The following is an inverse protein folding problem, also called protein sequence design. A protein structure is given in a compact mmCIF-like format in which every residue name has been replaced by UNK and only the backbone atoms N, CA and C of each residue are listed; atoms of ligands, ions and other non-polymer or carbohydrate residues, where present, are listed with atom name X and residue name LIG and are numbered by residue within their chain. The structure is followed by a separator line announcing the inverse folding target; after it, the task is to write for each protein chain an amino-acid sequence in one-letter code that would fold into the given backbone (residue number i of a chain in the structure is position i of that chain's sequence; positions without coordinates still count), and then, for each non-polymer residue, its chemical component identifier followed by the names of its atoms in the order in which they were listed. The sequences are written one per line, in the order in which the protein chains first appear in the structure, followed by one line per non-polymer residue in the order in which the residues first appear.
data_IF_420643126058
#
_entry.id   IF_420643126058
#
_cell.length_a   1.000
_cell.length_b   1.000
_cell.length_c   1.000
_cell.angle_alpha   90.00
_cell.angle_beta   90.00
_cell.angle_gamma   90.00
#
_symmetry.space_group_name_H-M   'P 1'
#
loop_
_entity.id
_entity.type
_entity.pdbx_description
1 polymer ?
#
# COMPACT_ATOMS: atom_id res chain seq x y z
N UNK A 1 23.71 -15.37 24.06
CA UNK A 1 22.19 -15.47 23.55
C UNK A 1 22.39 -16.59 22.26
N UNK A 2 22.09 -18.21 22.60
CA UNK A 2 22.07 -18.75 21.67
C UNK A 2 20.77 -19.10 20.14
N UNK A 3 20.95 -18.24 19.48
CA UNK A 3 19.74 -18.21 18.26
C UNK A 3 19.48 -19.32 17.99
N UNK A 4 17.82 -19.45 18.09
CA UNK A 4 17.15 -20.58 17.80
C UNK A 4 17.27 -21.16 16.71
N UNK A 5 17.58 -22.66 16.79
CA UNK A 5 17.75 -23.18 15.06
C UNK A 5 16.43 -23.71 13.96
N UNK A 6 17.17 -23.45 12.62
CA UNK A 6 15.57 -23.61 12.28
C UNK A 6 14.67 -24.22 12.49
N UNK A 7 14.47 -25.32 13.15
CA UNK A 7 13.68 -25.95 13.70
C UNK A 7 13.02 -24.79 14.30
N UNK A 8 13.31 -24.63 15.11
CA UNK A 8 12.66 -23.54 15.93
C UNK A 8 11.45 -22.54 15.33
N UNK A 9 11.98 -22.33 14.33
CA UNK A 9 11.18 -21.24 13.93
C UNK A 9 9.72 -22.24 12.59
N UNK A 10 10.15 -23.84 12.95
CA UNK A 10 8.89 -24.26 11.92
C UNK A 10 8.38 -25.05 13.44
N UNK A 11 8.66 -25.04 14.90
CA UNK A 11 7.96 -25.48 15.99
C UNK A 11 6.78 -25.01 16.33
N UNK A 12 5.67 -25.71 16.19
CA UNK A 12 4.65 -25.57 16.54
C UNK A 12 3.33 -25.40 15.40
N UNK A 13 4.18 -24.98 14.29
CA UNK A 13 3.21 -25.01 12.82
C UNK A 13 2.42 -26.39 12.67
N UNK A 14 1.98 -26.39 11.89
CA UNK A 14 0.66 -27.51 10.77
C UNK A 14 1.71 -27.69 9.92
N UNK A 15 1.02 -28.64 8.83
CA UNK A 15 1.65 -29.14 8.17
C UNK A 15 1.31 -27.87 6.98
N UNK A 16 0.39 -27.24 6.66
CA UNK A 16 0.46 -26.19 5.56
C UNK A 16 0.49 -24.56 6.05
N UNK A 17 1.02 -24.40 7.18
CA UNK A 17 1.97 -23.34 7.54
C UNK A 17 3.11 -23.59 7.55
N UNK A 18 3.90 -25.27 7.61
CA UNK A 18 4.95 -25.49 7.74
C UNK A 18 5.37 -25.31 5.99
N UNK A 19 4.52 -25.61 5.14
CA UNK A 19 4.94 -25.48 3.77
C UNK A 19 4.79 -24.01 3.43
N UNK A 20 3.94 -23.23 3.52
CA UNK A 20 4.37 -21.47 3.99
C UNK A 20 5.12 -20.91 4.09
N UNK A 21 6.27 -21.34 5.35
CA UNK A 21 7.15 -20.99 5.57
C UNK A 21 8.32 -21.59 5.13
N UNK A 22 8.34 -22.70 4.21
CA UNK A 22 9.38 -23.18 3.41
C UNK A 22 9.39 -22.75 2.49
N UNK A 23 8.68 -22.40 1.78
CA UNK A 23 8.76 -22.03 0.33
C UNK A 23 9.57 -20.76 0.28
N UNK A 24 10.71 -20.60 -0.60
CA UNK A 24 11.56 -20.13 -0.74
C UNK A 24 11.25 -18.97 -1.70
N UNK A 25 11.55 -19.29 -2.86
CA UNK A 25 11.34 -18.64 -3.96
C UNK A 25 10.09 -19.02 -4.74
N UNK A 26 9.00 -17.93 -5.61
CA UNK A 26 8.06 -17.89 -6.31
C UNK A 26 7.39 -17.67 -5.86
N UNK A 27 6.20 -17.29 -6.59
CA UNK A 27 5.05 -16.70 -6.26
C UNK A 27 4.41 -17.52 -5.10
N UNK A 28 3.42 -17.31 -4.26
CA UNK A 28 3.00 -17.86 -3.20
C UNK A 28 1.53 -17.20 -2.53
N UNK A 29 0.18 -17.87 -2.67
CA UNK A 29 -0.91 -17.25 -1.95
C UNK A 29 -1.16 -18.39 -0.82
N UNK A 30 -1.19 -17.89 0.44
CA UNK A 30 -1.86 -18.50 1.44
C UNK A 30 -3.29 -17.97 1.92
N UNK A 31 -4.38 -18.99 1.74
CA UNK A 31 -5.56 -18.62 1.62
C UNK A 31 -5.70 -19.58 3.35
N UNK A 32 -6.42 -18.18 4.26
CA UNK A 32 -6.42 -18.67 5.44
C UNK A 32 -7.57 -17.64 6.63
N UNK A 33 -8.34 -18.63 6.96
CA UNK A 33 -9.31 -18.24 7.68
C UNK A 33 -9.09 -17.63 9.09
N UNK A 34 -10.28 -17.02 10.05
CA UNK A 34 -9.61 -16.07 11.26
C UNK A 34 -9.06 -16.97 11.91
N UNK A 35 -8.15 -16.75 12.55
CA UNK A 35 -7.25 -17.03 13.74
C UNK A 35 -6.30 -18.53 13.54
N UNK A 36 -6.25 -18.63 11.88
CA UNK A 36 -5.43 -19.35 11.52
C UNK A 36 -3.91 -19.13 11.47
N UNK A 37 -3.35 -18.21 12.03
CA UNK A 37 -1.82 -17.24 12.34
C UNK A 37 -1.60 -16.94 11.39
N UNK A 38 -1.87 -16.39 9.77
CA UNK A 38 -1.73 -15.86 9.39
C UNK A 38 -0.43 -15.01 9.39
N UNK A 39 -0.46 -13.86 10.08
CA UNK A 39 0.91 -13.22 11.01
C UNK A 39 1.32 -14.12 11.50
N UNK A 40 1.57 -15.52 12.22
CA UNK A 40 2.08 -15.91 12.29
C UNK A 40 3.38 -16.83 11.32
N UNK A 41 2.67 -17.37 10.15
CA UNK A 41 3.37 -17.63 8.56
C UNK A 41 4.26 -16.51 8.12
N UNK A 42 3.74 -15.04 8.21
CA UNK A 42 4.47 -13.89 7.50
C UNK A 42 5.60 -13.96 8.52
N UNK A 43 5.76 -13.71 9.45
CA UNK A 43 6.64 -13.16 10.66
C UNK A 43 8.07 -14.04 10.61
N UNK A 44 7.53 -16.10 10.48
CA UNK A 44 8.14 -16.73 10.50
C UNK A 44 9.14 -17.01 9.34
N UNK A 45 8.02 -17.08 8.25
CA UNK A 45 9.01 -16.75 6.63
C UNK A 45 9.58 -15.69 6.56
N UNK A 46 9.59 -14.59 6.73
CA UNK A 46 10.65 -13.09 6.84
C UNK A 46 12.11 -13.96 7.89
N UNK A 47 11.53 -14.54 8.92
CA UNK A 47 13.07 -14.91 9.68
C UNK A 47 13.61 -15.97 9.39
N UNK A 48 12.91 -16.82 8.76
CA UNK A 48 13.42 -17.79 7.98
C UNK A 48 14.52 -17.11 6.38
N UNK A 49 13.81 -16.39 5.72
CA UNK A 49 14.39 -15.52 4.41
C UNK A 49 15.84 -15.16 5.39
N UNK A 50 15.93 -14.08 6.09
CA UNK A 50 16.77 -13.61 6.74
C UNK A 50 18.07 -14.60 7.33
N UNK A 51 17.69 -15.44 7.96
CA UNK A 51 18.42 -16.55 8.81
C UNK A 51 18.96 -17.42 8.08
N UNK A 52 18.36 -18.00 7.45
CA UNK A 52 18.82 -19.73 7.05
C UNK A 52 19.08 -18.88 5.43
N UNK A 53 18.39 -18.39 4.47
CA UNK A 53 18.73 -18.16 3.11
C UNK A 53 19.21 -16.73 2.73
N UNK A 54 19.78 -16.08 4.23
CA UNK A 54 21.09 -14.82 4.24
C UNK A 54 20.47 -14.23 3.14
N UNK A 55 18.77 -13.55 2.92
CA UNK A 55 18.74 -12.80 2.27
C UNK A 55 18.64 -11.50 3.70
N UNK A 56 19.12 -10.14 2.86
CA UNK A 56 19.13 -8.80 3.20
C UNK A 56 17.93 -8.13 4.07
N UNK A 57 17.71 -7.77 5.15
CA UNK A 57 16.59 -7.69 5.54
C UNK A 57 16.34 -6.38 4.52
N UNK A 58 16.96 -5.37 4.39
CA UNK A 58 16.70 -4.12 3.01
C UNK A 58 16.11 -5.00 1.83
N UNK A 59 16.30 -5.98 1.33
CA UNK A 59 16.06 -6.48 0.11
C UNK A 59 14.34 -6.97 0.54
N UNK A 60 14.31 -7.00 1.55
CA UNK A 60 12.67 -7.36 2.28
C UNK A 60 11.55 -6.18 2.30
N UNK A 61 10.57 -6.28 1.51
CA UNK A 61 8.84 -5.54 1.68
C UNK A 61 8.03 -6.17 2.27
N UNK A 62 7.56 -5.62 3.28
CA UNK A 62 6.43 -6.60 4.43
C UNK A 62 5.18 -5.34 4.29
N UNK A 63 3.89 -5.63 4.06
CA UNK A 63 2.87 -4.42 4.05
C UNK A 63 1.57 -5.21 4.55
N UNK A 64 0.74 -3.99 5.03
CA UNK A 64 -0.45 -4.98 5.94
C UNK A 64 -1.18 -3.75 5.85
N UNK A 65 -2.33 -3.65 6.34
CA UNK A 65 -3.42 -2.67 6.33
C UNK A 65 -3.52 -1.57 7.53
N UNK A 66 -2.71 -1.91 8.62
CA UNK A 66 -2.77 -1.20 10.01
C UNK A 66 -1.44 -0.66 10.41
N UNK A 67 -1.62 -0.15 10.95
CA UNK A 67 -0.51 0.48 11.28
C UNK A 67 0.00 -0.18 12.92
N UNK A 68 -1.14 -0.81 13.30
CA UNK A 68 -1.02 -1.75 14.54
C UNK A 68 -0.38 -3.31 14.34
N UNK A 69 -0.71 -3.67 13.64
CA UNK A 69 -0.56 -5.22 12.61
C UNK A 69 1.28 -4.41 12.27
N UNK A 70 1.28 -3.03 11.45
CA UNK A 70 2.42 -3.20 11.01
C UNK A 70 3.42 -3.26 12.55
N UNK A 71 3.26 -2.57 13.29
CA UNK A 71 3.97 -2.68 14.70
C UNK A 71 4.48 -3.85 15.48
N UNK A 72 2.85 -4.73 15.53
CA UNK A 72 3.43 -5.81 15.69
C UNK A 72 4.23 -7.22 15.18
N UNK A 73 4.24 -7.27 13.75
CA UNK A 73 4.90 -7.70 12.81
C UNK A 73 6.42 -7.38 12.67
N UNK A 74 7.06 -5.99 13.11
CA UNK A 74 8.09 -5.74 13.19
C UNK A 74 8.53 -6.42 14.31
N UNK A 75 7.54 -6.24 15.97
CA UNK A 75 8.60 -6.75 16.90
C UNK A 75 8.57 -8.30 16.79
N UNK A 76 7.22 -9.02 16.29
CA UNK A 76 7.63 -10.14 16.17
C UNK A 76 8.70 -11.12 15.70
N UNK A 77 9.31 -10.18 14.44
CA UNK A 77 10.33 -10.60 13.25
C UNK A 77 11.33 -9.93 14.39
N UNK A 78 11.57 -9.11 15.14
CA UNK A 78 12.56 -8.75 15.85
C UNK A 78 13.13 -9.67 16.88
N UNK A 79 11.98 -10.26 17.45
CA UNK A 79 12.37 -11.01 18.28
C UNK A 79 12.57 -12.23 17.99
N UNK A 80 11.73 -13.09 16.63
CA UNK A 80 12.93 -14.40 16.06
C UNK A 80 13.99 -14.34 15.56
N UNK A 81 14.33 -12.92 15.19
CA UNK A 81 15.98 -12.59 14.96
C UNK A 81 17.08 -12.12 15.96
N UNK A 82 16.30 -11.57 17.13
CA UNK A 82 17.11 -11.44 18.65
C UNK A 82 17.60 -10.08 18.03
N UNK A 83 17.32 -9.46 17.00
CA UNK A 83 17.60 -8.17 16.47
C UNK A 83 16.73 -7.33 15.89
N UNK A 84 16.98 -6.25 15.57
CA UNK A 84 15.92 -5.19 14.41
C UNK A 84 16.59 -5.62 13.01
N UNK A 85 15.57 -5.82 12.10
CA UNK A 85 15.77 -6.44 10.88
C UNK A 85 16.45 -5.29 10.03
N UNK A 86 17.78 -4.54 10.63
CA UNK A 86 17.86 -3.08 9.90
C UNK A 86 17.95 -3.08 7.98
N UNK A 87 16.98 -1.74 7.63
CA UNK A 87 16.98 -1.55 6.59
C UNK A 87 15.30 -2.28 6.13
N UNK A 88 14.82 -3.15 6.29
CA UNK A 88 13.74 -4.10 6.43
C UNK A 88 12.53 -2.61 6.23
N UNK A 89 12.02 -2.99 5.31
CA UNK A 89 10.41 -1.87 4.97
C UNK A 89 9.26 -3.10 5.19
N UNK A 90 8.43 -2.84 6.68
CA UNK A 90 7.42 -3.03 7.34
C UNK A 90 6.65 -2.14 7.78
N UNK A 91 5.19 -1.82 6.87
CA UNK A 91 4.68 -0.65 6.70
C UNK A 91 3.23 -0.69 6.43
N UNK A 92 2.20 0.15 6.70
CA UNK A 92 0.97 0.05 5.65
C UNK A 92 1.11 0.20 4.75
N UNK A 93 -0.07 0.33 3.27
CA UNK A 93 0.40 1.04 1.85
C UNK A 93 0.53 2.36 2.34
N UNK A 94 0.14 3.08 3.14
CA UNK A 94 -0.16 4.53 3.07
C UNK A 94 1.40 4.87 3.33
N UNK A 95 1.81 4.23 4.78
CA UNK A 95 2.79 4.67 4.71
C UNK A 95 4.64 4.21 3.99
N UNK A 96 4.12 3.28 2.93
CA UNK A 96 5.30 2.50 2.24
C UNK A 96 4.89 3.73 1.55
N UNK A 97 3.57 4.04 0.61
CA UNK A 97 3.30 5.26 -0.43
C UNK A 97 4.14 6.31 -0.27
N UNK A 98 3.89 7.08 1.24
CA UNK A 98 4.31 7.96 1.24
C UNK A 98 5.92 8.15 1.37
N UNK A 99 6.44 7.32 2.07
CA UNK A 99 8.11 7.05 1.73
C UNK A 99 8.41 6.99 0.55
N UNK A 100 7.94 6.49 -0.44
CA UNK A 100 8.10 6.34 -1.91
C UNK A 100 7.86 7.67 -2.61
N UNK A 101 6.82 8.13 -2.14
CA UNK A 101 6.26 9.87 -2.72
C UNK A 101 7.20 10.98 -2.28
N UNK A 102 8.12 10.52 -1.16
CA UNK A 102 8.73 11.50 -0.29
C UNK A 102 10.60 11.63 -0.95
N UNK A 103 10.58 10.13 -1.46
CA UNK A 103 12.12 10.01 -2.14
C UNK A 103 11.76 10.73 -4.25
N UNK A 104 10.39 10.84 -4.71
CA UNK A 104 10.13 11.10 -5.77
C UNK A 104 9.36 12.12 -5.95
N UNK A 105 9.05 12.64 -5.15
CA UNK A 105 8.27 13.91 -4.90
C UNK A 105 8.13 14.69 -6.30
N UNK A 106 9.94 15.47 -6.56
CA UNK A 106 9.81 16.47 -7.46
C UNK A 106 9.50 15.89 -9.07
N UNK A 107 8.72 14.85 -9.14
CA UNK A 107 8.35 13.68 -10.21
C UNK A 107 6.79 14.06 -10.61
N UNK A 108 6.40 14.54 -9.19
CA UNK A 108 4.63 14.54 -9.44
C UNK A 108 4.40 16.04 -8.68
N UNK A 109 5.49 16.94 -9.35
CA UNK A 109 5.53 18.72 -8.95
C UNK A 109 5.36 18.98 -7.44
N UNK A 110 5.63 18.05 -6.78
CA UNK A 110 5.98 18.30 -5.22
C UNK A 110 7.13 17.81 -4.70
N UNK A 111 7.41 18.78 -2.90
CA UNK A 111 8.70 18.53 -2.68
C UNK A 111 8.72 17.79 -1.52
N UNK A 112 9.88 17.16 -0.86
CA UNK A 112 9.92 16.04 -0.10
C UNK A 112 9.13 16.48 0.95
N UNK A 113 9.06 17.51 1.46
CA UNK A 113 8.60 18.11 2.66
C UNK A 113 6.37 18.86 2.56
N UNK A 114 6.14 17.82 1.40
CA UNK A 114 4.83 17.66 1.18
C UNK A 114 3.69 17.46 2.64
N UNK A 115 2.65 18.06 3.02
CA UNK A 115 1.91 17.83 3.92
C UNK A 115 0.94 16.81 3.52
N UNK A 116 0.64 15.85 4.53
CA UNK A 116 -0.40 15.02 4.15
C UNK A 116 -1.98 15.76 5.05
N UNK A 117 -2.82 15.78 4.12
CA UNK A 117 -4.06 16.38 4.58
C UNK A 117 -5.03 15.27 4.93
N UNK A 118 -5.40 15.48 6.05
CA UNK A 118 -6.35 14.50 6.84
C UNK A 118 -7.81 14.59 6.10
N UNK A 119 -9.01 14.04 6.82
CA UNK A 119 -10.51 13.95 6.50
C UNK A 119 -10.60 15.44 6.59
N UNK A 120 -10.64 16.43 7.49
CA UNK A 120 -10.96 17.39 7.44
C UNK A 120 -10.54 18.62 6.89
N UNK A 121 -8.71 18.48 6.16
CA UNK A 121 -8.75 19.26 5.18
C UNK A 121 -9.10 19.02 4.57
N UNK A 122 -9.12 18.04 3.67
CA UNK A 122 -9.53 17.06 2.36
C UNK A 122 -10.65 17.83 2.41
N UNK A 123 -11.80 17.47 3.34
CA UNK A 123 -13.00 18.04 2.97
C UNK A 123 -13.38 19.46 2.95
N UNK A 124 -12.72 20.15 3.84
CA UNK A 124 -12.12 21.68 3.57
C UNK A 124 -12.19 22.48 2.72
N UNK A 125 -10.86 22.08 1.93
CA UNK A 125 -10.59 21.94 0.99
C UNK A 125 -11.40 22.02 -0.46
N UNK A 126 -12.22 20.59 -0.53
CA UNK A 126 -13.45 20.17 -1.06
C UNK A 126 -14.48 21.24 -1.33
N UNK A 127 -15.38 21.64 -0.04
CA UNK A 127 -16.43 22.30 -0.22
C UNK A 127 -15.87 24.02 -0.72
N UNK A 128 -14.72 24.89 -0.71
CA UNK A 128 -14.25 25.65 -1.25
C UNK A 128 -14.80 25.41 -3.27
N UNK A 129 -13.54 24.91 -3.36
CA UNK A 129 -13.62 23.84 -4.92
C UNK A 129 -15.31 23.83 -5.69
N UNK A 130 -15.59 22.89 -4.76
CA UNK A 130 -17.23 22.94 -4.81
C UNK A 130 -18.08 23.81 -5.10
N UNK A 131 -17.92 25.51 -4.15
CA UNK A 131 -18.25 26.28 -4.51
C UNK A 131 -18.24 27.30 -5.25
N UNK A 132 -16.73 26.97 -5.88
CA UNK A 132 -16.20 27.91 -6.92
C UNK A 132 -16.69 27.28 -8.35
N UNK A 133 -16.91 25.88 -8.26
CA UNK A 133 -17.74 25.21 -9.81
C UNK A 133 -19.34 24.90 -9.55
N UNK A 134 -19.93 25.97 -8.78
CA UNK A 134 -21.11 26.18 -8.74
C UNK A 134 -22.35 24.88 -7.80
N UNK A 135 -21.35 24.03 -7.62
CA UNK A 135 -21.82 22.85 -7.08
C UNK A 135 -22.15 22.84 -5.24
N UNK A 136 -24.06 22.75 -5.31
CA UNK A 136 -24.20 23.22 -4.16
C UNK A 136 -24.16 21.89 -3.12
N UNK A 137 -23.34 22.18 -2.14
CA UNK A 137 -23.74 21.49 -0.56
C UNK A 137 -24.88 20.81 -0.10
N UNK A 138 -26.06 21.40 -0.81
CA UNK A 138 -27.71 21.27 -0.31
C UNK A 138 -27.88 19.91 -1.42
N UNK A 139 -27.46 20.00 -2.87
CA UNK A 139 -27.82 19.03 -3.64
C UNK A 139 -27.00 17.89 -3.67
N UNK A 140 -25.65 18.54 -3.35
CA UNK A 140 -24.70 17.31 -3.37
C UNK A 140 -23.41 17.40 -2.26
N UNK A 141 -24.25 16.16 -1.26
CA UNK A 141 -22.92 16.39 -0.08
C UNK A 141 -21.75 16.25 -0.31
N UNK A 142 -20.85 17.55 0.65
CA UNK A 142 -19.47 17.44 0.37
C UNK A 142 -18.42 15.97 0.42
N UNK A 143 -19.50 15.20 1.64
CA UNK A 143 -18.86 13.73 1.61
C UNK A 143 -18.91 12.64 1.00
N UNK A 144 -20.37 12.82 -0.08
CA UNK A 144 -20.78 12.40 -0.86
C UNK A 144 -19.84 12.33 -2.80
N UNK A 145 -19.26 13.90 -2.87
CA UNK A 145 -18.35 14.16 -3.79
C UNK A 145 -17.30 13.79 -3.44
N UNK A 146 -16.59 13.52 -2.01
CA UNK A 146 -15.43 13.20 -1.57
C UNK A 146 -15.18 11.49 -1.98
N UNK A 147 -16.34 10.58 -1.55
CA UNK A 147 -16.49 9.33 -1.84
C UNK A 147 -16.27 9.16 -3.47
N UNK A 148 -16.84 10.04 -4.23
CA UNK A 148 -16.72 9.26 -5.41
C UNK A 148 -15.63 9.69 -6.30
N UNK A 149 -14.42 10.77 -5.58
CA UNK A 149 -13.16 11.16 -5.99
C UNK A 149 -12.48 10.08 -5.29
N UNK A 150 -12.75 9.78 -4.29
CA UNK A 150 -11.38 8.04 -3.53
C UNK A 150 -11.96 7.26 -4.54
N UNK A 151 -12.92 6.50 -4.44
CA UNK A 151 -13.45 5.73 -5.55
C UNK A 151 -13.08 5.72 -6.86
N UNK A 152 -12.84 6.70 -7.44
CA UNK A 152 -12.24 7.41 -8.82
C UNK A 152 -10.51 6.91 -8.62
N UNK A 153 -9.92 7.60 -7.25
CA UNK A 153 -8.84 7.04 -6.95
C UNK A 153 -8.13 6.30 -6.97
N UNK A 154 -9.04 5.16 -6.13
CA UNK A 154 -8.74 4.03 -5.41
C UNK A 154 -9.04 3.01 -7.09
N UNK A 155 -9.70 3.32 -7.51
CA UNK A 155 -9.87 2.84 -9.03
C UNK A 155 -8.87 3.07 -10.29
N UNK A 156 -7.77 4.15 -10.16
CA UNK A 156 -6.75 4.68 -10.81
C UNK A 156 -7.51 5.44 -11.76
N UNK A 157 -8.59 6.01 -11.80
CA UNK A 157 -9.23 6.57 -12.77
C UNK A 157 -8.84 8.08 -12.79
N UNK A 158 -8.02 8.80 -13.51
CA UNK A 158 -7.36 9.95 -13.79
C UNK A 158 -8.46 11.24 -13.71
N UNK A 159 -8.41 12.19 -13.37
CA UNK A 159 -9.65 13.50 -13.73
C UNK A 159 -10.10 13.52 -14.93
N UNK A 160 -9.36 13.83 -16.04
CA UNK A 160 -9.75 13.71 -17.53
C UNK A 160 -10.44 12.34 -18.28
N UNK A 161 -10.04 10.94 -17.16
CA UNK A 161 -10.46 9.79 -17.80
C UNK A 161 -11.99 10.00 -16.69
N UNK A 162 -11.98 10.67 -15.74
CA UNK A 162 -13.32 10.89 -14.63
C UNK A 162 -14.26 11.17 -15.53
N UNK A 163 -13.84 12.59 -15.98
CA UNK A 163 -14.90 13.62 -17.14
C UNK A 163 -14.89 12.97 -18.26
N UNK A 164 -14.72 12.05 -18.91
CA UNK A 164 -15.25 11.59 -20.51
C UNK A 164 -16.10 10.25 -19.90
N UNK A 165 -16.06 9.68 -18.77
CA UNK A 165 -17.01 9.05 -18.16
C UNK A 165 -18.31 9.56 -17.35
N UNK A 166 -17.92 10.75 -17.25
CA UNK A 166 -19.60 11.26 -16.29
C UNK A 166 -20.42 11.06 -17.11
N UNK A 167 -21.50 10.44 -17.09
CA UNK A 167 -22.72 10.22 -17.30
C UNK A 167 -24.08 10.84 -16.81
N UNK A 168 -23.95 10.89 -15.87
CA UNK A 168 -25.20 11.29 -14.45
C UNK A 168 -24.67 12.80 -14.56
N UNK A 169 -25.75 13.31 -13.60
CA UNK A 169 -25.80 14.48 -13.11
C UNK A 169 -24.47 14.44 -12.09
N UNK A 170 -24.30 13.85 -11.39
CA UNK A 170 -24.25 13.94 -10.30
C UNK A 170 -22.39 13.74 -10.47
N UNK A 171 -22.02 12.78 -11.22
CA UNK A 171 -20.64 12.51 -12.13
C UNK A 171 -19.87 13.59 -12.75
N UNK A 172 -21.39 14.36 -13.42
CA UNK A 172 -20.62 15.44 -14.23
C UNK A 172 -20.62 16.60 -13.29
N UNK A 173 -20.96 16.93 -11.97
CA UNK A 173 -21.04 18.28 -10.98
C UNK A 173 -19.41 17.57 -10.31
N UNK A 174 -19.14 16.07 -10.10
CA UNK A 174 -18.29 16.20 -9.66
C UNK A 174 -16.52 16.30 -10.06
N UNK A 175 -16.78 16.14 -11.71
CA UNK A 175 -15.23 15.33 -12.52
C UNK A 175 -14.81 16.91 -12.75
N UNK A 176 -15.31 18.49 -12.91
CA UNK A 176 -14.44 19.61 -12.25
C UNK A 176 -13.62 19.97 -10.93
N UNK A 177 -14.77 19.42 -10.31
CA UNK A 177 -14.03 19.34 -8.76
C UNK A 177 -12.67 18.54 -8.62
N UNK A 178 -13.15 17.02 -9.03
CA UNK A 178 -11.91 16.31 -8.86
C UNK A 178 -10.45 17.05 -9.84
N UNK A 179 -10.61 17.44 -10.90
CA UNK A 179 -9.67 17.88 -11.59
C UNK A 179 -8.89 19.07 -11.07
N UNK A 180 -9.69 19.87 -10.17
CA UNK A 180 -8.97 20.91 -9.63
C UNK A 180 -8.70 20.95 -8.45
N UNK A 181 -9.14 19.81 -7.80
CA UNK A 181 -8.33 19.02 -6.11
C UNK A 181 -7.21 18.87 -6.72
N UNK A 182 -7.07 17.72 -7.50
CA UNK A 182 -5.45 17.61 -7.85
C UNK A 182 -4.38 18.06 -8.16
N UNK A 183 -4.90 19.71 -9.00
CA UNK A 183 -4.46 21.06 -9.16
C UNK A 183 -3.84 22.06 -7.68
N UNK A 184 -4.86 21.94 -6.58
CA UNK A 184 -4.93 22.37 -5.56
C UNK A 184 -4.12 21.75 -4.53
N UNK A 185 -3.80 20.28 -4.45
CA UNK A 185 -3.29 19.90 -3.80
C UNK A 185 -2.01 19.96 -4.23
N UNK A 186 -1.33 20.07 -5.24
CA UNK A 186 0.16 20.18 -5.61
C UNK A 186 0.36 21.75 -5.65
N UNK A 187 -0.33 22.41 -5.56
CA UNK A 187 0.41 23.97 -5.55
C UNK A 187 0.45 23.70 -4.16
N UNK A 188 -0.61 23.61 -3.45
CA UNK A 188 -0.24 23.31 -1.77
C UNK A 188 0.68 22.66 -1.64
N UNK A 189 1.58 21.90 -2.33
CA UNK A 189 2.81 20.86 -1.81
C UNK A 189 1.79 20.21 -0.39
N UNK A 190 0.92 19.70 -0.74
CA UNK A 190 -0.04 18.68 -0.51
C UNK A 190 -0.71 17.56 -0.69
N UNK A 191 -0.85 16.39 -0.13
CA UNK A 191 -1.25 14.80 -0.68
C UNK A 191 -2.47 14.92 0.38
N UNK A 192 -3.32 14.01 -0.06
CA UNK A 192 -4.70 13.26 0.28
C UNK A 192 -3.84 12.20 0.41
N UNK A 193 -5.15 11.24 1.63
CA UNK A 193 -4.85 9.92 1.48
C UNK A 193 -4.69 8.96 0.74
N UNK A 194 -5.80 9.43 -0.31
CA UNK A 194 -5.60 8.13 -1.98
C UNK A 194 -4.61 8.70 -2.73
N UNK A 195 -3.72 9.87 -2.37
CA UNK A 195 -2.52 10.10 -3.22
C UNK A 195 -1.40 9.70 -2.84
N UNK A 196 -1.26 9.12 -1.71
CA UNK A 196 -0.46 7.88 -0.87
C UNK A 196 -0.48 7.40 -1.87
N UNK A 197 -1.09 6.20 -2.28
CA UNK A 197 -1.57 4.78 -3.37
C UNK A 197 -1.18 5.39 -4.68
N UNK A 198 -2.14 6.12 -5.25
CA UNK A 198 -2.48 6.78 -6.42
C UNK A 198 -0.83 7.22 -6.65
N UNK A 199 -0.16 7.98 -6.59
CA UNK A 199 1.04 8.77 -6.94
C UNK A 199 2.13 8.05 -6.97
N UNK A 200 2.19 7.63 -5.84
CA UNK A 200 3.73 5.87 -6.27
C UNK A 200 3.41 4.91 -7.40
N UNK A 201 1.70 4.58 -8.10
CA UNK A 201 1.51 3.93 -8.51
C UNK A 201 1.58 4.57 -10.28
N UNK A 202 1.49 6.30 -10.03
CA UNK A 202 1.35 6.86 -11.45
C UNK A 202 3.03 7.16 -11.64
N UNK A 203 4.12 7.14 -10.40
CA UNK A 203 4.95 7.34 -10.86
C UNK A 203 6.09 5.91 -11.27
N UNK A 204 5.68 5.34 -10.82
CA UNK A 204 6.36 3.73 -11.31
C UNK A 204 5.96 3.23 -12.60
N UNK A 205 4.70 3.77 -12.67
CA UNK A 205 4.11 3.42 -14.25
C UNK A 205 4.98 4.51 -16.07
N UNK A 206 4.93 5.84 -15.25
CA UNK A 206 6.19 6.83 -16.34
C UNK A 206 7.50 7.03 -15.96
N UNK A 207 8.21 6.22 -14.90
CA UNK A 207 9.34 6.33 -14.62
C UNK A 207 9.70 5.16 -14.43
N UNK A 208 10.13 3.89 -15.50
CA UNK A 208 10.68 2.70 -15.42
C UNK A 208 12.37 2.42 -14.73
N UNK A 209 13.06 3.79 -14.31
CA UNK A 209 14.47 3.69 -13.64
C UNK A 209 13.38 3.71 -12.30
N UNK A 210 12.80 4.60 -11.87
CA UNK A 210 12.54 4.11 -10.59
C UNK A 210 11.65 3.17 -10.18
N UNK A 211 11.29 2.20 -10.99
CA UNK A 211 10.49 1.16 -10.76
C UNK A 211 11.73 -0.19 -10.59
N UNK A 212 12.75 0.00 -11.50
CA UNK A 212 13.45 -1.00 -11.70
C UNK A 212 14.70 -0.62 -10.02
N UNK A 213 15.11 0.26 -10.20
CA UNK A 213 15.65 0.55 -8.58
C UNK A 213 14.89 0.00 -7.74
N UNK A 214 13.35 -0.13 -7.63
CA UNK A 214 12.86 -0.63 -6.43
C UNK A 214 12.59 -2.64 -6.31
N UNK A 215 12.29 -2.55 -7.68
CA UNK A 215 12.65 -3.97 -8.18
C UNK A 215 13.98 -4.87 -7.80
N UNK A 216 14.97 -4.16 -7.96
CA UNK A 216 16.48 -4.53 -7.84
C UNK A 216 16.75 -4.43 -6.22
N UNK A 217 16.00 -3.80 -5.59
CA UNK A 217 15.90 -3.24 -3.75
C UNK A 217 14.81 -4.56 -3.79
N UNK A 218 13.91 -4.46 -3.74
CA UNK A 218 12.76 -5.39 -3.06
C UNK A 218 12.68 -7.03 -3.70
N UNK A 219 13.41 -7.93 -3.42
CA UNK A 219 13.78 -9.49 -3.81
C UNK A 219 12.31 -10.12 -3.21
N UNK A 220 12.12 -9.69 -2.06
CA UNK A 220 11.00 -10.53 -1.59
C UNK A 220 10.01 -9.57 -1.29
N UNK A 221 8.83 -9.46 -1.51
CA UNK A 221 7.13 -8.93 -1.22
C UNK A 221 6.36 -10.01 -0.31
N UNK A 222 5.94 -9.38 0.89
CA UNK A 222 4.75 -9.88 1.63
C UNK A 222 4.05 -9.12 1.43
N UNK A 223 2.81 -9.74 1.78
CA UNK A 223 1.47 -8.68 1.90
C UNK A 223 0.48 -9.71 2.94
N UNK A 224 0.17 -8.79 3.92
CA UNK A 224 -0.86 -9.22 4.60
C UNK A 224 -2.21 -8.71 4.26
N UNK A 225 -3.30 -9.65 4.86
CA UNK A 225 -4.81 -9.25 4.55
C UNK A 225 -5.20 -8.41 2.91
N UNK A 226 -4.37 -9.72 2.18
CA UNK A 226 -4.45 -9.38 0.99
C UNK A 226 -6.09 -9.34 -0.02
N UNK A 227 -7.18 -9.87 0.95
CA UNK A 227 -8.49 -9.82 0.82
C UNK A 227 -8.73 -8.00 0.68
N UNK A 228 -8.19 -7.16 1.26
CA UNK A 228 -8.67 -5.99 1.66
C UNK A 228 -8.32 -4.60 0.45
N UNK A 229 -7.41 -5.70 -0.37
CA UNK A 229 -6.70 -4.54 -1.23
C UNK A 229 -7.83 -4.13 -2.58
N UNK A 230 -7.40 -2.89 -2.83
CA UNK A 230 -8.40 -2.01 -3.55
C UNK A 230 -7.25 -2.37 -4.88
N UNK A 231 -7.83 -1.47 -6.03
CA UNK A 231 -7.19 -1.50 -7.28
C UNK A 231 -5.35 -0.88 -7.55
N UNK A 232 -5.58 0.40 -6.84
CA UNK A 232 -4.22 1.07 -6.56
C UNK A 232 -3.21 0.29 -6.05
N UNK A 233 -3.97 -0.26 -4.92
CA UNK A 233 -2.65 -1.24 -4.06
C UNK A 233 -2.25 -2.66 -4.56
N UNK A 234 -3.46 -3.06 -4.81
CA UNK A 234 -2.71 -4.57 -6.40
C UNK A 234 -2.05 -4.12 -7.49
N UNK A 235 -2.54 -3.11 -8.19
CA UNK A 235 -1.35 -2.47 -9.14
C UNK A 235 0.00 -2.30 -8.44
N UNK A 236 0.25 -1.44 -7.26
CA UNK A 236 1.20 -1.00 -6.70
C UNK A 236 2.18 -2.46 -6.28
N UNK A 237 1.29 -3.31 -5.97
CA UNK A 237 2.34 -4.87 -5.25
C UNK A 237 2.31 -5.90 -7.00
N UNK A 238 1.72 -5.65 -7.77
CA UNK A 238 1.97 -5.93 -8.91
C UNK A 238 3.35 -5.54 -9.73
N UNK A 239 3.84 -3.76 -9.81
CA UNK A 239 4.69 -3.38 -10.51
C UNK A 239 5.54 -3.97 -9.59
N UNK A 240 5.64 -3.99 -8.49
CA UNK A 240 6.72 -3.80 -7.43
C UNK A 240 7.29 -5.24 -7.06
N UNK A 241 6.31 -6.67 -7.80
CA UNK A 241 6.36 -8.12 -7.80
C UNK A 241 6.90 -8.37 -8.82
N UNK A 242 6.77 -7.74 -10.24
CA UNK A 242 7.03 -8.28 -11.59
C UNK A 242 8.80 -8.45 -11.59
N UNK A 243 9.35 -7.74 -10.54
CA UNK A 243 11.06 -7.61 -11.10
C UNK A 243 11.30 -9.71 -10.71
N UNK A 244 11.10 -10.15 -9.43
CA UNK A 244 11.66 -11.19 -9.25
C UNK A 244 10.64 -12.10 -9.20
N UNK A 245 9.47 -11.94 -9.12
CA UNK A 245 7.99 -12.99 -8.91
C UNK A 245 7.98 -13.44 -7.13
N UNK A 246 8.67 -12.62 -6.49
CA UNK A 246 8.91 -13.97 -4.88
C UNK A 246 7.83 -12.67 -4.20
N UNK A 247 6.33 -12.94 -4.72
CA UNK A 247 5.57 -12.16 -3.92
C UNK A 247 4.81 -13.63 -3.30
N UNK A 248 4.52 -13.18 -1.50
CA UNK A 248 3.87 -13.94 -0.96
C UNK A 248 2.57 -13.03 -0.42
N UNK A 249 1.09 -13.55 -0.78
CA UNK A 249 -0.05 -12.67 -0.68
C UNK A 249 -0.76 -13.61 0.96
N UNK A 250 -1.14 -13.07 2.04
CA UNK A 250 -2.00 -13.84 2.59
C UNK A 250 -3.02 -13.20 2.98
N UNK A 251 -4.82 -14.15 2.65
CA UNK A 251 -5.82 -13.30 3.12
C UNK A 251 -6.89 -14.24 3.44
N UNK A 252 -8.19 -13.98 3.33
CA UNK A 252 -9.43 -14.73 3.57
C UNK A 252 -10.55 -14.34 2.48
N UNK A 253 -10.15 -15.42 1.91
CA UNK A 253 -11.84 -15.15 1.29
C UNK A 253 -12.61 -14.99 2.16
N UNK A 254 -13.18 -15.18 2.76
CA UNK A 254 -14.53 -15.37 3.60
C UNK A 254 -14.73 -13.58 4.46
N UNK A 255 -13.54 -13.31 4.35
CA UNK A 255 -13.61 -11.59 5.25
C UNK A 255 -13.58 -10.43 4.13
N UNK A 256 -13.63 -10.86 2.90
CA UNK A 256 -13.89 -9.57 2.11
C UNK A 256 -14.95 -8.90 2.01
N UNK A 257 -14.18 -7.64 3.14
CA UNK A 257 -15.88 -6.62 3.57
C UNK A 257 -16.25 -5.77 2.36
#
# INVERSE_FOLDING_TARGET
MLQPTDDALLDGLNAAQREAVLHHEGPLLVLAGAGSGKTRVLTRRIARLIRTHGVPPSQILAVTFTNKAAGEMRDRIASLLAHEPAGMWAGTFHAIGARMLRATAHLVGRTPAFTIYDEDDSLALLKRLMERHGVSPKQYAPRAVRGAISDAKNALVAPDEYASLAADPFTRAVAPVYADLESALQRANAADFDDLLVLPVRILERHPDQLDRLRRKFRYLLVDEYQDTNRAQYRLISLLGGGHGNVCVVGDDDQSI
#
